data_IF_136309886866
#
_entry.id   IF_136309886866
#
_cell.length_a   1.000
_cell.length_b   1.000
_cell.length_c   1.000
_cell.angle_alpha   90.00
_cell.angle_beta   90.00
_cell.angle_gamma   90.00
#
_symmetry.space_group_name_H-M   'P 1'
#
loop_
_entity.id
_entity.type
_entity.pdbx_description
1 polymer ?
#
# COMPACT_ATOMS: atom_id res chain seq x y z
N UNK A 1 -16.23 -3.84 24.07
CA UNK A 1 -15.36 -3.75 23.17
C UNK A 1 -16.46 -3.50 21.67
N UNK A 2 -16.15 -3.19 20.58
CA UNK A 2 -16.80 -2.92 19.53
C UNK A 2 -16.00 -3.86 18.70
N UNK A 3 -17.15 -4.97 18.24
CA UNK A 3 -16.25 -5.95 17.39
C UNK A 3 -15.68 -5.42 16.19
N UNK A 4 -16.62 -4.64 15.64
CA UNK A 4 -16.78 -3.97 14.22
C UNK A 4 -15.10 -3.08 13.84
N UNK A 5 -14.64 -2.98 15.33
CA UNK A 5 -13.52 -2.04 15.11
C UNK A 5 -12.40 -3.16 15.13
N UNK A 6 -12.37 -4.12 15.99
CA UNK A 6 -11.64 -5.72 15.79
C UNK A 6 -11.75 -6.02 14.77
N UNK A 7 -12.85 -5.96 14.01
CA UNK A 7 -13.12 -6.96 12.53
C UNK A 7 -12.14 -6.11 11.70
N UNK A 8 -12.73 -4.71 11.69
CA UNK A 8 -11.58 -3.58 10.53
C UNK A 8 -10.23 -3.91 10.55
N UNK A 9 -9.68 -3.92 11.66
CA UNK A 9 -8.37 -4.32 12.11
C UNK A 9 -7.59 -5.38 11.66
N UNK A 10 -8.17 -6.61 11.73
CA UNK A 10 -7.72 -7.58 11.09
C UNK A 10 -7.87 -7.67 10.43
N UNK A 11 -9.13 -7.00 9.01
CA UNK A 11 -9.04 -7.06 7.63
C UNK A 11 -7.78 -6.17 7.27
N UNK A 12 -7.15 -5.41 7.74
CA UNK A 12 -6.54 -4.75 7.54
C UNK A 12 -5.19 -5.04 8.07
N UNK A 13 -4.64 -5.90 8.67
CA UNK A 13 -3.93 -6.86 8.88
C UNK A 13 -3.62 -7.87 7.73
N UNK A 14 -4.70 -8.74 7.45
CA UNK A 14 -5.16 -9.55 6.57
C UNK A 14 -4.58 -8.78 4.82
N UNK A 15 -5.27 -7.94 4.85
CA UNK A 15 -4.73 -7.14 3.39
C UNK A 15 -3.38 -6.99 3.39
N UNK A 16 -2.33 -6.37 4.49
CA UNK A 16 -0.93 -6.13 3.96
C UNK A 16 -0.35 -7.46 4.54
N UNK A 17 -0.54 -8.24 4.85
CA UNK A 17 -0.16 -9.58 4.47
C UNK A 17 -0.20 -10.07 3.44
N UNK A 18 -1.55 -10.38 2.48
CA UNK A 18 -1.93 -10.58 1.25
C UNK A 18 -1.06 -9.86 0.60
N UNK A 19 -0.64 -8.17 0.49
CA UNK A 19 0.03 -7.69 -0.71
C UNK A 19 1.43 -7.75 -0.34
N UNK A 20 1.96 -8.95 0.95
CA UNK A 20 3.38 -9.48 0.75
C UNK A 20 3.42 -10.55 0.19
N UNK A 21 2.17 -11.44 0.30
CA UNK A 21 2.31 -12.69 -0.32
C UNK A 21 2.04 -12.29 -2.20
N UNK A 22 1.68 -11.25 -2.64
CA UNK A 22 1.53 -10.79 -3.85
C UNK A 22 0.07 -11.64 -4.57
N UNK A 23 -0.36 -12.38 -3.93
CA UNK A 23 -2.46 -12.07 -3.42
C UNK A 23 -3.06 -11.32 -3.93
N UNK A 24 -2.59 -11.05 -4.98
CA UNK A 24 -3.46 -9.10 -5.48
C UNK A 24 -5.39 -9.83 -5.61
N UNK A 25 -5.41 -11.06 -6.00
CA UNK A 25 -7.18 -11.06 -6.09
C UNK A 25 -7.99 -11.10 -4.53
N UNK A 26 -6.67 -11.59 -3.51
CA UNK A 26 -7.58 -11.76 -2.29
C UNK A 26 -7.34 -10.40 -1.45
N UNK A 27 -6.52 -9.86 -2.22
CA UNK A 27 -6.37 -7.88 -1.31
C UNK A 27 -7.23 -7.27 -2.64
N UNK A 28 -7.90 -7.80 -3.38
CA UNK A 28 -9.02 -6.87 -4.06
C UNK A 28 -10.54 -7.47 -3.58
N UNK A 29 -10.66 -8.37 -2.66
CA UNK A 29 -11.32 -9.14 -2.35
C UNK A 29 -11.97 -8.69 -0.49
N UNK A 30 -10.79 -7.51 -0.13
CA UNK A 30 -10.97 -6.87 1.12
C UNK A 30 -11.25 -5.48 0.75
N UNK A 31 -12.25 -4.88 -0.42
CA UNK A 31 -12.42 -3.90 -0.57
C UNK A 31 -14.11 -4.66 -1.11
N UNK A 32 -15.21 -3.61 -0.71
CA UNK A 32 -16.36 -3.27 -1.24
C UNK A 32 -15.90 -2.87 -2.91
N UNK A 33 -15.21 -2.15 -3.00
CA UNK A 33 -14.86 -1.05 -4.25
C UNK A 33 -13.38 -0.86 -3.96
N UNK A 34 -12.70 -1.59 -4.65
CA UNK A 34 -11.01 -1.29 -5.04
C UNK A 34 -10.77 0.53 -4.98
N UNK A 35 -10.80 0.85 -4.28
CA UNK A 35 -9.78 2.43 -4.12
C UNK A 35 -8.85 2.69 -3.96
N UNK A 36 -7.41 3.76 -4.26
CA UNK A 36 -6.31 4.10 -3.82
C UNK A 36 -6.48 5.80 -3.84
N UNK A 37 -5.77 6.12 -3.39
CA UNK A 37 -5.61 7.66 -3.23
C UNK A 37 -4.12 8.09 -2.42
N UNK A 38 -2.92 7.92 -3.22
CA UNK A 38 -2.16 8.00 -2.93
C UNK A 38 -1.57 9.29 -2.76
N UNK A 39 -1.00 9.70 -1.62
CA UNK A 39 -0.34 10.91 -1.18
C UNK A 39 -1.53 12.01 -1.42
N UNK A 40 -2.30 12.13 -0.82
CA UNK A 40 -3.75 12.94 -0.63
C UNK A 40 -4.74 12.37 -2.35
N UNK A 41 -4.66 13.23 -3.33
CA UNK A 41 -5.12 12.98 -4.76
C UNK A 41 -3.98 13.13 -5.93
N UNK A 42 -2.79 13.36 -5.09
CA UNK A 42 -1.56 13.10 -6.38
C UNK A 42 -1.85 12.14 -7.10
N UNK A 43 -2.05 10.34 -6.70
CA UNK A 43 -2.25 9.51 -8.16
C UNK A 43 -3.92 9.12 -7.54
N UNK A 44 -4.61 8.47 -8.38
CA UNK A 44 -6.15 7.88 -7.75
C UNK A 44 -6.27 6.92 -8.86
N UNK A 45 -6.12 5.70 -7.79
CA UNK A 45 -6.51 4.22 -8.72
C UNK A 45 -7.91 3.73 -8.34
N UNK A 46 -9.19 3.95 -9.28
CA UNK A 46 -10.25 3.71 -8.93
C UNK A 46 -10.79 2.35 -9.37
N UNK A 47 -11.59 1.43 -8.69
CA UNK A 47 -11.88 0.03 -10.08
C UNK A 47 -10.54 -1.20 -9.76
N UNK A 48 -11.28 -2.03 -9.80
CA UNK A 48 -10.15 -3.37 -9.70
C UNK A 48 -9.39 -3.22 -10.96
N UNK A 49 -9.52 -2.83 -12.42
CA UNK A 49 -8.73 -3.25 -13.18
C UNK A 49 -7.78 -2.02 -13.38
N UNK A 50 -8.01 -0.31 -13.07
CA UNK A 50 -6.87 0.63 -11.90
C UNK A 50 -6.50 0.04 -10.80
N UNK A 51 -6.51 -0.49 -10.13
CA UNK A 51 -5.87 -1.11 -9.01
C UNK A 51 -5.39 -2.19 -9.14
N UNK A 52 -5.62 -2.79 -9.80
CA UNK A 52 -4.88 -4.03 -10.41
C UNK A 52 -3.49 -3.51 -11.02
N UNK A 53 -3.54 -2.69 -12.19
CA UNK A 53 -2.87 -2.59 -13.06
C UNK A 53 -1.48 -1.67 -11.53
N UNK A 54 -1.87 -0.14 -11.19
CA UNK A 54 -1.56 -0.19 -9.68
C UNK A 54 -0.53 -1.58 -9.04
N UNK A 55 -1.07 -2.60 -8.56
CA UNK A 55 -0.02 -3.67 -7.85
C UNK A 55 0.89 -3.91 -9.02
N UNK A 56 0.33 -4.17 -10.10
CA UNK A 56 1.45 -4.94 -10.96
C UNK A 56 2.80 -4.07 -11.35
N UNK A 57 2.27 -2.78 -11.79
CA UNK A 57 3.62 -1.46 -11.64
C UNK A 57 4.46 -1.19 -10.57
N UNK A 58 3.46 -1.04 -9.81
CA UNK A 58 4.31 -1.02 -7.88
C UNK A 58 5.64 -1.91 -7.91
N UNK A 59 5.00 -3.32 -8.41
CA UNK A 59 6.03 -4.36 -8.02
C UNK A 59 7.31 -4.76 -8.33
N UNK A 60 6.60 -4.22 -10.17
CA UNK A 60 8.07 -4.28 -10.71
C UNK A 60 9.33 -3.94 -10.62
N UNK A 61 9.38 -2.78 -9.72
CA UNK A 61 10.48 -2.27 -9.94
C UNK A 61 11.21 -2.96 -8.42
N UNK A 62 10.06 -3.43 -7.43
CA UNK A 62 10.16 -4.06 -6.33
C UNK A 62 9.10 -5.70 -6.08
N UNK A 63 10.21 -5.99 -6.42
CA UNK A 63 9.10 -7.59 -6.48
C UNK A 63 8.81 -8.43 -5.45
N UNK A 64 9.71 -7.62 -4.27
CA UNK A 64 10.20 -8.34 -2.57
C UNK A 64 9.39 -7.25 -2.05
N UNK A 65 8.82 -6.41 -2.65
CA UNK A 65 8.15 -5.23 -1.82
C UNK A 65 7.22 -5.81 -0.60
N UNK A 66 7.76 -5.02 0.81
CA UNK A 66 6.83 -5.86 2.20
C UNK A 66 6.51 -4.80 2.74
N UNK A 67 5.84 -5.55 4.18
CA UNK A 67 5.71 -3.84 4.78
C UNK A 67 5.93 -5.14 6.73
N UNK A 68 6.23 -4.06 7.31
CA UNK A 68 6.20 -4.18 8.46
C UNK A 68 5.57 -2.96 9.47
N UNK A 69 4.41 -3.56 10.27
CA UNK A 69 3.00 -2.96 11.00
C UNK A 69 3.60 -2.60 12.32
N UNK A 70 3.77 -0.73 12.38
CA UNK A 70 4.64 -0.39 13.64
C UNK A 70 3.39 -0.60 14.67
N UNK A 71 1.90 0.63 14.02
CA UNK A 71 1.10 0.62 15.05
C UNK A 71 -0.52 0.90 14.30
N UNK A 72 -1.71 0.45 15.05
CA UNK A 72 -2.69 0.51 14.28
C UNK A 72 -3.74 0.91 14.52
N UNK A 73 -4.54 1.93 14.54
CA UNK A 73 -6.02 1.75 15.32
C UNK A 73 -7.11 2.23 14.57
N UNK A 74 -7.80 1.88 15.41
CA UNK A 74 -9.45 2.52 14.78
C UNK A 74 -10.04 3.54 15.39
N UNK A 75 -10.66 4.47 13.88
CA UNK A 75 -11.07 5.59 14.70
C UNK A 75 -12.09 6.48 13.91
N UNK A 76 -13.34 6.60 14.03
CA UNK A 76 -14.72 6.62 13.49
C UNK A 76 -14.82 5.11 12.20
N UNK A 77 -14.92 5.69 11.02
CA UNK A 77 -15.29 4.39 9.84
C UNK A 77 -13.71 4.29 9.59
N UNK A 78 -12.51 4.71 10.00
CA UNK A 78 -11.54 4.17 9.37
C UNK A 78 -10.42 3.62 10.43
N UNK A 79 -9.57 3.14 9.69
CA UNK A 79 -8.33 2.28 10.45
C UNK A 79 -7.86 3.11 10.09
N UNK A 80 -6.22 3.61 10.71
CA UNK A 80 -4.85 3.98 11.16
C UNK A 80 -3.57 3.40 11.03
N UNK A 81 -3.05 3.28 9.96
CA UNK A 81 -1.88 2.56 10.29
C UNK A 81 -0.64 3.41 10.23
N UNK A 82 0.70 2.86 11.01
CA UNK A 82 2.02 3.48 10.73
C UNK A 82 3.15 1.78 10.39
N UNK A 83 3.70 1.91 9.60
CA UNK A 83 4.44 0.79 9.14
C UNK A 83 5.89 1.27 8.63
N UNK A 84 6.72 0.26 8.27
CA UNK A 84 7.98 0.53 7.17
C UNK A 84 7.54 -0.52 5.94
N UNK A 85 7.92 0.69 4.80
CA UNK A 85 7.49 -0.23 3.04
C UNK A 85 8.92 -0.32 3.25
N UNK A 86 9.40 -2.00 2.64
CA UNK A 86 10.64 -2.28 2.15
C UNK A 86 10.37 -3.01 0.62
N UNK A 87 11.98 -2.67 0.47
CA UNK A 87 11.93 -3.33 -0.77
C UNK A 87 13.44 -3.58 -1.43
N UNK A 88 13.44 -4.43 -2.72
CA UNK A 88 14.81 -4.40 -3.14
C UNK A 88 14.48 -3.86 -4.41
N UNK A 89 15.44 -3.07 -5.24
CA UNK A 89 15.37 -2.51 -6.43
C UNK A 89 15.38 -3.73 -7.63
N UNK A 90 14.98 -4.58 -7.97
CA UNK A 90 15.56 -6.08 -8.42
C UNK A 90 14.76 -5.62 -10.09
N UNK A 91 13.99 -5.14 -10.62
CA UNK A 91 13.55 -4.45 -11.69
C UNK A 91 13.08 -3.39 -12.06
N UNK A 92 12.87 -3.13 -13.53
CA UNK A 92 12.87 -1.86 -13.91
C UNK A 92 12.39 -0.16 -13.09
N UNK A 93 12.53 0.66 -13.22
CA UNK A 93 11.75 1.84 -12.40
C UNK A 93 12.02 2.53 -13.01
N UNK A 94 10.71 3.14 -13.54
CA UNK A 94 10.16 4.51 -14.14
C UNK A 94 10.39 5.74 -13.26
N UNK A 95 11.12 6.30 -13.48
CA UNK A 95 11.19 7.57 -13.21
C UNK A 95 10.98 9.24 -14.24
N UNK A 96 9.92 10.06 -14.44
CA UNK A 96 9.44 10.35 -15.05
C UNK A 96 9.33 9.89 -16.47
N UNK A 97 10.17 9.99 -17.61
CA UNK A 97 10.72 9.32 -18.58
C UNK A 97 11.75 8.28 -18.96
N UNK A 98 12.34 8.60 -17.99
CA UNK A 98 13.41 7.63 -17.88
C UNK A 98 13.12 6.29 -17.14
N UNK A 99 13.73 4.97 -17.57
CA UNK A 99 13.88 3.52 -17.07
C UNK A 99 15.14 3.52 -16.09
N UNK A 100 15.14 3.18 -15.33
CA UNK A 100 16.72 3.24 -13.90
C UNK A 100 16.38 1.53 -14.15
N UNK A 101 17.53 1.06 -14.44
CA UNK A 101 17.86 -0.05 -14.85
C UNK A 101 18.07 -0.65 -13.16
N UNK A 102 17.70 -1.88 -12.87
CA UNK A 102 17.93 -2.55 -11.48
C UNK A 102 18.99 -2.21 -10.73
N UNK A 103 19.34 -1.18 -9.65
CA UNK A 103 20.59 -1.31 -8.61
C UNK A 103 20.78 -2.43 -7.76
N UNK A 104 20.22 -3.05 -7.60
CA UNK A 104 20.41 -4.31 -6.23
C UNK A 104 20.18 -3.66 -5.28
N UNK A 105 20.05 -2.54 -4.89
CA UNK A 105 20.09 -1.83 -3.52
C UNK A 105 18.68 -1.73 -3.10
N UNK A 106 18.30 -1.56 -1.82
CA UNK A 106 17.20 -1.87 -0.88
C UNK A 106 17.16 -0.62 0.32
N UNK A 107 15.29 -0.36 0.38
CA UNK A 107 15.31 0.71 0.91
C UNK A 107 14.36 -0.02 2.26
N UNK A 108 14.16 1.25 3.16
CA UNK A 108 13.27 0.53 4.54
C UNK A 108 12.92 2.19 4.70
N UNK A 109 11.49 2.54 4.10
CA UNK A 109 10.80 3.96 4.67
C UNK A 109 9.69 4.03 5.57
N UNK A 110 9.85 4.70 6.36
CA UNK A 110 8.76 4.87 7.40
C UNK A 110 7.48 5.71 7.18
N UNK A 111 5.79 4.86 6.76
CA UNK A 111 5.03 5.85 5.78
C UNK A 111 3.90 5.44 6.86
N UNK A 112 2.91 6.18 6.72
CA UNK A 112 1.32 6.08 7.07
C UNK A 112 0.25 5.74 6.47
N UNK A 113 -1.00 5.34 6.77
CA UNK A 113 -1.77 4.91 5.79
C UNK A 113 -2.99 5.26 6.51
N UNK A 114 -4.49 5.19 5.44
CA UNK A 114 -5.53 4.75 6.45
C UNK A 114 -6.12 4.31 5.18
N UNK A 115 -7.28 3.34 6.01
CA UNK A 115 -7.99 2.65 5.17
C UNK A 115 -9.32 3.14 5.54
N UNK A 116 -10.07 3.34 4.55
CA UNK A 116 -11.58 4.04 4.70
C UNK A 116 -12.46 2.88 4.72
N UNK A 117 -13.40 2.73 5.56
CA UNK A 117 -14.69 1.51 5.89
C UNK A 117 -16.11 2.20 5.44
N UNK A 118 -17.11 1.78 4.53
CA UNK A 118 -18.62 1.83 4.61
C UNK A 118 -19.08 2.12 6.31
N UNK A 119 -19.98 2.70 6.36
CA UNK A 119 -20.64 2.57 7.69
C UNK A 119 -20.95 1.33 7.67
N UNK A 120 -20.67 0.76 8.89
CA UNK A 120 -21.28 -0.59 9.47
C UNK A 120 -20.66 -1.71 8.85
N UNK A 121 -19.28 -1.13 7.94
CA UNK A 121 -19.08 -2.64 6.87
C UNK A 121 -17.78 -2.81 7.60
N UNK A 122 -16.82 -4.19 7.47
CA UNK A 122 -15.61 -4.54 7.32
C UNK A 122 -15.22 -4.65 6.47
N UNK A 123 -15.58 -3.88 5.02
CA UNK A 123 -15.10 -4.18 3.72
C UNK A 123 -14.43 -2.35 3.66
N UNK A 124 -13.39 -2.40 2.36
CA UNK A 124 -12.60 -1.20 2.57
C UNK A 124 -13.45 -0.58 1.50
N UNK A 125 -13.20 0.55 1.63
CA UNK A 125 -13.61 1.14 0.59
C UNK A 125 -12.86 2.57 -0.60
N UNK A 126 -11.83 2.81 0.38
CA UNK A 126 -10.59 3.41 -0.04
C UNK A 126 -9.61 3.29 0.95
N UNK A 127 -8.14 2.95 0.77
CA UNK A 127 -6.92 3.05 1.03
C UNK A 127 -6.10 4.43 0.30
N UNK A 128 -5.74 5.26 1.48
CA UNK A 128 -5.28 5.96 1.33
C UNK A 128 -3.66 5.80 1.93
N UNK A 129 -2.51 5.52 0.67
CA UNK A 129 -1.17 5.63 1.66
C UNK A 129 -0.34 7.08 1.64
N UNK A 130 0.27 7.48 2.59
CA UNK A 130 0.95 8.83 2.54
C UNK A 130 3.07 7.90 2.54
N UNK A 131 3.66 8.09 1.74
CA UNK A 131 4.89 7.59 1.55
C UNK A 131 5.51 9.01 0.83
N UNK A 132 6.99 8.78 1.19
CA UNK A 132 7.77 9.84 0.55
C UNK A 132 8.22 9.44 0.08
N UNK A 133 8.33 9.62 -1.82
CA UNK A 133 9.08 8.75 -3.02
C UNK A 133 10.46 9.37 -2.85
N UNK A 134 11.08 10.29 -2.07
CA UNK A 134 12.34 11.02 -2.05
C UNK A 134 13.16 10.13 -0.90
N UNK A 135 12.78 9.82 -0.49
CA UNK A 135 13.10 8.46 0.71
C UNK A 135 13.52 7.51 0.14
N UNK A 136 13.06 6.75 -0.55
CA UNK A 136 13.05 5.57 -1.67
C UNK A 136 13.87 6.18 -2.59
N UNK A 137 13.87 7.50 -3.30
CA UNK A 137 15.03 7.34 -4.39
C UNK A 137 16.31 7.62 -3.52
N UNK A 138 16.94 8.24 -2.94
CA UNK A 138 17.66 8.36 -1.86
C UNK A 138 18.37 7.23 -1.19
N UNK A 139 17.78 6.31 -0.87
CA UNK A 139 18.20 5.25 -0.17
C UNK A 139 18.77 4.21 -1.72
N UNK A 140 18.25 4.47 -2.66
CA UNK A 140 18.71 3.60 -3.61
C UNK A 140 19.95 4.41 -4.85
N UNK A 141 20.35 5.43 -4.28
CA UNK A 141 21.18 6.42 -4.51
C UNK A 141 21.02 7.41 -5.79
N UNK A 142 19.50 7.10 -6.21
CA UNK A 142 19.12 8.37 -7.01
C UNK A 142 18.62 9.81 -6.96
N UNK A 143 19.02 10.05 -6.06
CA UNK A 143 18.09 11.27 -5.67
C UNK A 143 19.46 12.13 -5.36
#
# INVERSE_FOLDING_TARGET
MDDLAERRMQVVRDHMRLECELDFEAVLETFAHPRYEINGDAMVFDGRDEVMRYFESSRTPFPDQGNELISIAHAGDNVHIEMYLTGTHLGPLKVGDQVVPPTGKSFKVRMAGVFQFAPGSDKIVCERPYVDPAQIARQLGLG
#
